data_IF_921659107116
#
_entry.id   IF_921659107116
#
_cell.length_a   1.000
_cell.length_b   1.000
_cell.length_c   1.000
_cell.angle_alpha   90.00
_cell.angle_beta   90.00
_cell.angle_gamma   90.00
#
_symmetry.space_group_name_H-M   'P 1'
#
loop_
_entity.id
_entity.type
_entity.pdbx_description
1 polymer ?
#
# COMPACT_ATOMS: atom_id res chain seq x y z
N UNK A 1 -6.88 -2.03 16.97
CA UNK A 1 -5.62 -0.94 15.71
C UNK A 1 -5.27 0.04 16.62
N UNK A 2 -3.65 -0.33 17.54
CA UNK A 2 -3.41 0.92 17.90
C UNK A 2 -2.21 2.28 17.47
N UNK A 3 -3.07 2.73 16.12
CA UNK A 3 -2.77 4.05 15.93
C UNK A 3 -3.22 5.24 16.68
N UNK A 4 -3.07 5.18 18.02
CA UNK A 4 -3.01 6.54 18.53
C UNK A 4 -1.94 7.60 17.58
N UNK A 5 -2.38 8.80 18.36
CA UNK A 5 -1.90 9.96 17.33
C UNK A 5 0.13 9.49 17.07
N UNK A 6 0.35 9.00 16.24
CA UNK A 6 1.70 8.12 16.06
C UNK A 6 1.86 9.55 14.51
N UNK A 7 3.15 9.53 14.41
CA UNK A 7 3.83 10.25 13.25
C UNK A 7 3.41 9.46 11.84
N UNK A 8 2.69 10.28 10.85
CA UNK A 8 2.84 9.11 10.05
C UNK A 8 3.86 8.76 9.08
N UNK A 9 5.41 8.93 9.41
CA UNK A 9 6.41 8.28 8.75
C UNK A 9 6.60 6.66 10.01
N UNK A 10 6.05 6.98 10.80
CA UNK A 10 6.04 5.61 11.87
C UNK A 10 5.07 4.55 11.08
N UNK A 11 4.02 5.23 10.47
CA UNK A 11 2.56 4.50 9.68
C UNK A 11 3.26 3.65 8.85
N UNK A 12 3.92 4.59 7.97
CA UNK A 12 4.54 4.07 6.25
C UNK A 12 5.73 2.85 6.76
N UNK A 13 6.92 3.40 7.81
CA UNK A 13 8.11 2.19 8.11
C UNK A 13 7.34 1.22 8.64
N UNK A 14 5.88 0.87 9.47
CA UNK A 14 5.62 -0.10 9.79
C UNK A 14 5.31 -1.10 8.59
N UNK A 15 3.98 -0.62 7.45
CA UNK A 15 3.88 -0.90 6.35
C UNK A 15 4.86 -1.60 5.87
N UNK A 16 6.30 -0.86 5.41
CA UNK A 16 7.21 -0.90 4.39
C UNK A 16 8.19 -2.60 5.04
N UNK A 17 8.25 -2.43 6.55
CA UNK A 17 8.56 -3.73 7.54
C UNK A 17 8.02 -4.94 6.97
N UNK A 18 6.37 -5.01 7.05
CA UNK A 18 5.79 -5.76 6.53
C UNK A 18 5.57 -6.26 5.38
N UNK A 19 5.59 -5.09 4.16
CA UNK A 19 5.59 -5.62 2.81
C UNK A 19 6.66 -5.95 2.51
N UNK A 20 7.93 -5.75 3.03
CA UNK A 20 9.25 -6.18 2.67
C UNK A 20 9.02 -7.58 3.21
N UNK A 21 9.05 -8.14 4.43
CA UNK A 21 8.99 -9.28 4.99
C UNK A 21 8.36 -10.20 4.29
N UNK A 22 6.89 -10.15 3.86
CA UNK A 22 6.03 -10.78 2.74
C UNK A 22 7.10 -11.23 1.39
N UNK A 23 7.23 -10.03 0.86
CA UNK A 23 7.86 -10.15 -0.51
C UNK A 23 9.06 -10.99 -0.30
N UNK A 24 10.09 -10.90 0.47
CA UNK A 24 10.97 -11.79 0.90
C UNK A 24 10.66 -13.00 1.15
N UNK A 25 9.65 -13.09 1.96
CA UNK A 25 9.40 -14.70 2.01
C UNK A 25 8.64 -15.69 0.89
N UNK A 26 7.48 -15.09 0.41
CA UNK A 26 6.69 -15.72 -0.56
C UNK A 26 7.25 -15.12 -1.94
N UNK A 27 8.27 -14.48 -2.10
CA UNK A 27 8.72 -14.18 -3.54
C UNK A 27 7.91 -14.00 -4.60
N UNK A 28 7.95 -15.26 -5.72
CA UNK A 28 7.40 -15.27 -6.40
C UNK A 28 5.81 -15.93 -6.63
N UNK A 29 5.90 -16.66 -5.88
CA UNK A 29 4.57 -17.54 -5.24
C UNK A 29 3.28 -15.93 -4.67
N UNK A 30 3.72 -15.42 -4.36
CA UNK A 30 2.78 -13.59 -4.47
C UNK A 30 2.20 -13.91 -5.55
N UNK A 31 2.35 -13.65 -6.74
CA UNK A 31 2.19 -13.79 -8.28
C UNK A 31 0.46 -14.70 -8.72
N UNK A 32 0.62 -15.59 -8.11
CA UNK A 32 0.16 -16.78 -8.74
C UNK A 32 -1.24 -16.61 -7.05
N UNK A 33 -1.15 -15.96 -6.36
CA UNK A 33 -2.46 -15.79 -5.55
C UNK A 33 -3.27 -14.66 -5.40
N UNK A 34 -4.29 -14.89 -6.47
CA UNK A 34 -4.98 -13.56 -6.77
C UNK A 34 -5.50 -13.03 -5.43
N UNK A 35 -6.27 -13.96 -4.61
CA UNK A 35 -6.77 -12.74 -3.09
C UNK A 35 -5.94 -12.25 -2.89
N UNK A 36 -4.44 -12.56 -2.86
CA UNK A 36 -3.66 -11.72 -1.93
C UNK A 36 -3.26 -10.58 -2.75
N UNK A 37 -3.13 -10.50 -4.01
CA UNK A 37 -2.69 -9.38 -4.62
C UNK A 37 -4.12 -7.93 -4.23
N UNK A 38 -5.24 -9.08 -4.41
CA UNK A 38 -6.45 -8.18 -3.75
C UNK A 38 -6.26 -7.39 -2.74
N UNK A 39 -5.88 -8.34 -1.73
CA UNK A 39 -5.92 -7.90 -0.34
C UNK A 39 -4.44 -7.04 -0.14
N UNK A 40 -3.40 -6.98 -0.47
CA UNK A 40 -2.64 -6.37 -0.98
C UNK A 40 -3.31 -4.92 -1.44
N UNK A 41 -3.79 -4.31 -2.05
CA UNK A 41 -4.35 -3.50 -3.08
C UNK A 41 -5.02 -2.95 -2.04
N UNK A 42 -5.92 -3.69 -1.38
CA UNK A 42 -7.02 -3.25 -0.02
C UNK A 42 -6.00 -2.80 1.04
N UNK A 43 -5.08 -2.89 1.22
CA UNK A 43 -4.14 -2.74 3.09
C UNK A 43 -3.65 -1.84 1.86
N UNK A 44 -2.91 -1.47 1.33
CA UNK A 44 -2.22 -0.30 0.85
C UNK A 44 -3.15 1.13 0.96
N UNK A 45 -4.62 0.97 0.04
CA UNK A 45 -5.55 1.84 -0.10
C UNK A 45 -5.64 2.21 1.23
N UNK A 46 -5.50 1.13 2.58
CA UNK A 46 -6.42 1.52 3.83
C UNK A 46 -5.12 2.50 5.06
N UNK A 47 -3.70 1.99 4.50
CA UNK A 47 -2.55 3.06 4.87
C UNK A 47 -2.98 4.59 4.08
N UNK A 48 -3.03 4.68 2.89
CA UNK A 48 -3.17 5.89 2.52
C UNK A 48 -3.94 6.40 3.13
N UNK A 49 -5.18 5.40 3.10
CA UNK A 49 -6.54 6.22 3.96
C UNK A 49 -6.59 6.86 5.69
N UNK A 50 -5.72 5.99 5.87
CA UNK A 50 -5.48 6.30 7.35
C UNK A 50 -4.75 7.87 7.50
N UNK A 51 -3.59 8.04 6.66
CA UNK A 51 -2.69 9.49 6.69
C UNK A 51 -3.68 10.49 5.97
N UNK A 52 -4.68 10.41 5.08
CA UNK A 52 -5.67 11.24 4.31
C UNK A 52 -6.38 11.79 5.84
N UNK A 53 -6.81 10.75 6.60
CA UNK A 53 -7.59 10.77 8.01
C UNK A 53 -7.13 11.47 8.68
N UNK A 54 -5.82 11.66 9.05
CA UNK A 54 -4.89 12.26 9.71
C UNK A 54 -4.61 13.63 9.46
N UNK A 55 -5.13 14.12 8.68
CA UNK A 55 -4.86 14.85 7.31
C UNK A 55 -6.24 15.44 7.46
N UNK A 56 -7.50 15.12 7.54
CA UNK A 56 -8.74 15.61 7.70
C UNK A 56 -8.77 15.85 6.40
N UNK A 57 -8.53 15.42 6.10
CA UNK A 57 -9.03 15.14 4.15
C UNK A 57 -8.99 13.60 3.42
N UNK A 58 -10.05 13.56 2.62
CA UNK A 58 -10.20 12.12 1.75
C UNK A 58 -9.64 12.76 0.59
N UNK A 59 -10.03 13.89 0.38
CA UNK A 59 -10.22 14.11 -1.05
C UNK A 59 -8.66 13.59 -2.48
N UNK A 60 -8.73 13.09 -3.60
CA UNK A 60 -7.87 12.54 -4.09
C UNK A 60 -7.07 13.69 -5.02
N UNK A 61 -7.83 14.83 -4.95
CA UNK A 61 -6.36 15.93 -5.72
C UNK A 61 -5.93 16.73 -4.69
N UNK A 62 -5.83 16.47 -3.76
CA UNK A 62 -4.99 16.63 -2.28
C UNK A 62 -3.79 15.72 -2.02
N UNK A 63 -3.57 14.73 -2.52
CA UNK A 63 -3.18 13.69 -2.50
C UNK A 63 -2.64 12.55 -3.42
N UNK A 64 -2.00 13.33 -4.08
CA UNK A 64 -1.51 12.98 -5.24
C UNK A 64 -0.04 11.93 -5.13
N UNK A 65 -0.04 10.86 -5.82
CA UNK A 65 0.98 9.72 -5.77
C UNK A 65 2.21 10.16 -5.17
N UNK A 66 2.72 11.18 -5.37
CA UNK A 66 3.94 11.72 -5.33
C UNK A 66 4.55 11.97 -3.49
N UNK A 67 3.29 12.11 -3.10
CA UNK A 67 3.46 12.36 -1.69
C UNK A 67 3.40 11.24 -0.53
N UNK A 68 3.44 9.89 -1.30
CA UNK A 68 3.27 9.02 -0.86
C UNK A 68 4.94 8.30 -0.86
N UNK A 69 4.86 8.15 -2.14
CA UNK A 69 6.18 7.08 -2.72
C UNK A 69 7.24 7.92 -2.75
N UNK A 70 6.92 9.59 -3.10
CA UNK A 70 8.48 9.87 -3.06
C UNK A 70 9.97 9.43 -2.01
N UNK A 71 11.28 9.24 -2.28
CA UNK A 71 11.74 9.27 -1.00
C UNK A 71 12.07 10.00 0.23
N UNK A 72 12.02 9.48 1.34
CA UNK A 72 12.09 10.45 2.19
C UNK A 72 13.34 12.03 2.41
N UNK A 73 14.41 11.57 1.59
CA UNK A 73 15.14 12.52 1.28
C UNK A 73 14.82 13.62 0.63
N UNK A 74 13.55 13.52 -0.26
CA UNK A 74 12.87 14.25 -1.02
C UNK A 74 12.06 14.89 -0.03
N UNK A 75 11.55 14.87 1.01
CA UNK A 75 10.51 15.42 2.09
C UNK A 75 9.00 14.68 1.89
N UNK A 76 9.26 13.84 1.38
CA UNK A 76 8.06 12.62 1.27
C UNK A 76 8.01 11.52 2.04
N UNK A 77 6.87 10.70 2.63
CA UNK A 77 6.33 9.78 3.57
C UNK A 77 7.44 8.29 2.70
N UNK A 78 8.13 8.22 1.69
CA UNK A 78 9.04 7.04 1.27
C UNK A 78 8.18 5.42 1.74
N UNK A 79 7.22 5.45 0.93
CA UNK A 79 6.09 4.10 1.32
C UNK A 79 6.33 3.51 -0.12
N UNK A 80 6.25 2.17 0.10
CA UNK A 80 6.86 1.48 -0.95
C UNK A 80 5.24 0.63 -1.18
N UNK A 81 5.48 0.86 -3.04
CA UNK A 81 4.18 -0.20 -3.52
C UNK A 81 4.12 -1.38 -3.70
N UNK A 82 2.92 -1.88 -3.91
CA UNK A 82 2.27 -2.99 -4.16
C UNK A 82 1.09 -3.22 -5.05
N UNK A 83 0.68 -2.08 -4.63
CA UNK A 83 -1.06 -2.08 -4.87
C UNK A 83 -0.93 -1.14 -6.48
N UNK A 84 -0.12 -0.76 -7.18
CA UNK A 84 -0.12 -0.54 -8.83
C UNK A 84 0.03 -1.62 -9.60
N UNK A 85 -0.60 -3.05 -9.63
CA UNK A 85 0.05 -4.27 -10.16
C UNK A 85 -1.46 -4.21 -11.02
N UNK A 86 -1.49 -4.40 -12.18
CA UNK A 86 -2.83 -5.14 -13.03
C UNK A 86 -3.02 -6.25 -12.63
N UNK A 87 -3.95 -6.36 -12.22
CA UNK A 87 -4.91 -7.19 -12.34
C UNK A 87 -5.41 -8.08 -13.48
N UNK A 88 -5.05 -9.17 -14.14
CA UNK A 88 -5.68 -9.21 -15.45
C UNK A 88 -6.88 -10.09 -15.17
N UNK A 89 -7.91 -9.44 -15.38
CA UNK A 89 -9.25 -9.79 -15.40
C UNK A 89 -9.76 -10.78 -16.19
N UNK A 90 -8.65 -11.04 -17.74
CA UNK A 90 -9.02 -11.68 -18.72
C UNK A 90 -8.70 -13.24 -18.12
N UNK A 91 -7.96 -13.24 -17.62
CA UNK A 91 -7.26 -14.76 -17.07
C UNK A 91 -8.49 -15.72 -15.49
N UNK A 92 -9.57 -14.38 -15.55
CA UNK A 92 -10.72 -14.96 -14.55
C UNK A 92 -11.95 -15.49 -15.05
N UNK A 93 -11.68 -15.46 -16.65
CA UNK A 93 -12.86 -15.79 -17.53
C UNK A 93 -12.85 -16.82 -17.37
N UNK A 94 -12.49 -17.71 -17.02
CA UNK A 94 -12.72 -19.31 -17.43
C UNK A 94 -12.19 -20.32 -15.61
N UNK A 95 -11.59 -19.40 -14.87
CA UNK A 95 -11.62 -19.23 -13.40
C UNK A 95 -12.65 -19.97 -12.36
N UNK A 96 -12.88 -20.91 -12.05
CA UNK A 96 -13.81 -21.81 -11.02
C UNK A 96 -14.27 -21.10 -10.18
#
# INVERSE_FOLDING_TARGET
MSFGSTIFTKIVNKWNIALIGLMAYLHEAIINIQDLLDLLVKCENKIQTCIKIGLNSKMPSRFPSIVFYTPKQLGSLGMLSMGYVLIPQSDLRWSK
#
